data_IF_750025994143
#
_entry.id   IF_750025994143
#
_cell.length_a   1.000
_cell.length_b   1.000
_cell.length_c   1.000
_cell.angle_alpha   90.00
_cell.angle_beta   90.00
_cell.angle_gamma   90.00
#
_symmetry.space_group_name_H-M   'P 1'
#
loop_
_entity.id
_entity.type
_entity.pdbx_description
1 polymer ?
#
# COMPACT_ATOMS: atom_id res chain seq x y z
N UNK A 1 6.71 11.43 11.40
CA UNK A 1 5.78 12.96 10.75
C UNK A 1 4.33 12.10 10.04
N UNK A 2 3.46 12.85 10.65
CA UNK A 2 1.99 12.78 9.83
C UNK A 2 1.63 12.63 8.69
N UNK A 3 0.72 12.32 7.93
CA UNK A 3 0.40 12.60 6.60
C UNK A 3 -1.02 12.73 6.53
N UNK A 4 -1.23 14.25 6.69
CA UNK A 4 -2.55 14.89 6.15
C UNK A 4 -3.47 14.87 5.04
N UNK A 5 -2.94 14.74 4.09
CA UNK A 5 -3.29 14.25 2.69
C UNK A 5 -2.98 12.83 2.44
N UNK A 6 -3.85 11.60 2.96
CA UNK A 6 -4.11 10.47 3.33
C UNK A 6 -5.13 10.10 2.07
N UNK A 7 -4.44 8.84 1.22
CA UNK A 7 -5.11 8.18 0.54
C UNK A 7 -6.63 7.74 1.00
N UNK A 8 -7.72 8.36 0.62
CA UNK A 8 -8.92 7.89 1.59
C UNK A 8 -10.10 7.31 0.32
N UNK A 9 -9.42 7.20 -1.03
CA UNK A 9 -9.94 6.28 -1.87
C UNK A 9 -8.69 5.20 -2.38
N UNK A 10 -8.73 4.75 -3.30
CA UNK A 10 -7.90 4.15 -4.55
C UNK A 10 -7.89 5.36 -5.75
N UNK A 11 -9.12 5.62 -5.83
CA UNK A 11 -9.01 6.90 -7.09
C UNK A 11 -7.95 7.90 -6.73
N UNK A 12 -7.87 8.08 -5.89
CA UNK A 12 -6.82 9.42 -5.27
C UNK A 12 -5.42 8.63 -4.63
N UNK A 13 -4.78 7.80 -5.08
CA UNK A 13 -3.59 6.88 -4.43
C UNK A 13 -2.79 7.56 -5.61
N UNK A 14 -1.91 7.55 -5.24
CA UNK A 14 -0.47 8.15 -5.65
C UNK A 14 -0.33 9.34 -6.61
N UNK A 15 -1.51 10.21 -6.05
CA UNK A 15 -1.64 11.67 -6.52
C UNK A 15 -0.61 12.55 -5.99
N UNK A 16 -1.00 14.31 -6.64
CA UNK A 16 0.08 15.10 -6.81
C UNK A 16 0.48 15.29 -5.78
N UNK A 17 -0.90 15.38 -4.70
CA UNK A 17 -1.04 15.86 -3.38
C UNK A 17 -0.25 14.90 -2.54
N UNK A 18 -0.71 13.76 -2.34
CA UNK A 18 -0.06 12.99 -1.74
C UNK A 18 1.65 12.68 -1.79
N UNK A 19 2.21 12.99 -2.99
CA UNK A 19 3.71 13.04 -3.61
C UNK A 19 4.31 14.44 -2.91
N UNK A 20 3.32 15.61 -3.10
CA UNK A 20 4.02 16.64 -2.38
C UNK A 20 3.89 16.92 -0.58
N UNK A 21 2.98 15.81 -0.22
CA UNK A 21 3.14 15.98 1.15
C UNK A 21 4.56 14.92 1.52
N UNK A 22 4.48 13.93 0.70
CA UNK A 22 6.00 13.01 0.78
C UNK A 22 7.33 13.93 0.79
N UNK A 23 7.06 14.10 -0.20
CA UNK A 23 8.63 15.64 -0.23
C UNK A 23 8.48 16.75 0.55
N UNK A 24 7.48 17.21 1.46
CA UNK A 24 7.45 18.12 2.70
C UNK A 24 7.95 16.94 3.86
N UNK A 25 7.72 15.82 3.82
CA UNK A 25 8.25 14.90 5.16
C UNK A 25 9.63 15.01 5.13
N UNK A 26 10.42 14.54 3.92
CA UNK A 26 11.33 14.32 3.74
C UNK A 26 12.16 15.52 4.28
N UNK A 27 11.68 16.90 3.79
CA UNK A 27 12.26 17.89 4.70
C UNK A 27 12.41 18.24 5.77
N UNK A 28 11.42 17.91 6.88
CA UNK A 28 10.96 17.36 7.94
C UNK A 28 11.78 16.43 8.59
N UNK A 29 11.63 15.39 7.83
CA UNK A 29 12.64 14.48 9.02
C UNK A 29 14.00 14.88 8.93
N UNK A 30 14.69 15.51 7.23
CA UNK A 30 16.16 15.90 7.57
C UNK A 30 16.16 16.86 8.80
N UNK A 31 15.51 18.32 9.00
CA UNK A 31 15.57 18.93 10.08
C UNK A 31 15.18 18.41 11.03
N UNK A 32 15.02 17.41 11.66
CA UNK A 32 14.52 16.65 12.81
C UNK A 32 16.14 15.78 12.93
N UNK A 33 16.55 15.27 12.07
CA UNK A 33 17.91 14.38 12.20
C UNK A 33 18.87 15.13 12.46
N UNK A 34 18.98 16.57 11.85
CA UNK A 34 19.90 18.23 12.05
C UNK A 34 19.82 18.67 14.00
N UNK A 35 18.75 17.57 14.22
CA UNK A 35 18.64 17.95 15.98
C UNK A 35 18.69 16.82 16.52
N UNK A 36 19.17 15.85 16.48
CA UNK A 36 18.98 14.17 16.68
C UNK A 36 17.50 13.40 17.15
N UNK A 37 16.20 14.08 16.61
CA UNK A 37 15.24 13.24 16.75
C UNK A 37 15.07 12.30 15.93
N UNK A 38 14.53 11.07 16.78
CA UNK A 38 14.09 9.87 15.65
C UNK A 38 12.83 10.02 14.80
N UNK A 39 12.82 9.80 14.10
CA UNK A 39 11.46 10.31 12.74
C UNK A 39 11.12 9.10 12.29
N UNK A 40 10.16 8.76 12.02
CA UNK A 40 9.12 7.33 11.02
C UNK A 40 8.32 8.49 10.02
N UNK A 41 7.95 8.50 9.09
CA UNK A 41 7.03 8.85 7.85
C UNK A 41 5.78 8.17 8.12
N UNK A 42 4.82 8.44 8.10
CA UNK A 42 3.43 7.88 7.34
C UNK A 42 3.28 7.83 6.40
N UNK A 43 2.64 6.77 5.88
CA UNK A 43 2.49 6.30 4.24
C UNK A 43 0.76 6.27 4.11
N UNK A 44 0.43 5.80 3.27
CA UNK A 44 -0.88 5.87 2.09
C UNK A 44 -2.01 4.68 2.80
N UNK A 45 -2.80 5.05 2.71
CA UNK A 45 -4.32 4.44 3.70
C UNK A 45 -4.88 3.61 2.00
N UNK A 46 -5.42 4.33 1.02
CA UNK A 46 -5.72 3.59 0.22
C UNK A 46 -5.27 3.45 -1.10
N UNK A 47 -5.02 2.16 -1.32
CA UNK A 47 -3.77 1.68 -2.58
C UNK A 47 -4.01 0.61 -3.37
N UNK A 48 -4.35 0.10 -4.73
CA UNK A 48 -4.33 -0.51 -5.15
C UNK A 48 -2.65 -1.13 -5.21
N UNK A 49 -2.67 -2.87 -5.22
CA UNK A 49 -1.48 -3.57 -5.08
C UNK A 49 -0.60 -3.27 -5.99
N UNK A 50 -0.64 -2.95 -7.55
CA UNK A 50 0.12 -2.77 -8.53
C UNK A 50 1.01 -1.57 -8.00
N UNK A 51 0.30 -0.21 -7.09
CA UNK A 51 0.85 1.42 -7.09
C UNK A 51 2.05 1.23 -5.46
N UNK A 52 1.89 0.49 -4.82
CA UNK A 52 2.13 0.27 -4.01
C UNK A 52 4.27 0.04 -4.24
N UNK A 53 4.61 -0.69 -5.25
CA UNK A 53 5.87 -0.78 -5.73
C UNK A 53 6.65 0.83 -5.53
N UNK A 54 5.72 1.92 -6.57
CA UNK A 54 5.89 3.19 -6.82
C UNK A 54 6.30 4.43 -5.99
N UNK A 55 4.77 3.96 -4.86
CA UNK A 55 4.94 4.87 -3.31
C UNK A 55 6.49 4.73 -2.44
N UNK A 56 6.28 2.89 -2.60
CA UNK A 56 7.66 2.71 -1.69
C UNK A 56 9.19 3.28 -2.64
N UNK A 57 9.32 3.74 -3.74
CA UNK A 57 10.15 3.77 -4.20
C UNK A 57 10.56 5.02 -3.93
N UNK A 58 9.59 5.88 -4.27
CA UNK A 58 9.69 7.30 -4.06
C UNK A 58 10.37 7.32 -2.19
N UNK A 59 9.37 6.78 -1.64
CA UNK A 59 9.61 6.87 -0.29
C UNK A 59 11.15 6.71 0.29
N UNK A 60 12.12 5.43 -0.27
CA UNK A 60 13.19 5.00 -0.01
C UNK A 60 14.27 6.36 -0.64
N UNK A 61 13.54 6.38 -2.09
CA UNK A 61 14.59 7.73 -2.44
C UNK A 61 14.37 9.15 -1.92
N UNK A 62 13.38 9.76 -1.70
CA UNK A 62 12.89 10.88 -1.09
C UNK A 62 13.60 10.96 0.37
N UNK A 63 12.72 10.07 0.96
CA UNK A 63 12.72 9.93 2.36
C UNK A 63 13.90 9.41 3.00
N UNK A 64 14.92 9.56 2.00
CA UNK A 64 16.51 8.32 2.86
C UNK A 64 15.88 7.44 3.51
N UNK A 65 15.61 6.83 3.17
CA UNK A 65 15.29 5.66 4.11
C UNK A 65 14.73 6.05 5.21
N UNK A 66 13.90 6.64 6.10
CA UNK A 66 13.41 7.17 7.08
C UNK A 66 12.61 5.15 7.30
N UNK A 67 12.14 5.15 8.45
CA UNK A 67 11.38 4.03 8.84
C UNK A 67 9.97 4.33 8.22
N UNK A 68 9.04 3.65 7.84
CA UNK A 68 7.93 3.76 7.10
C UNK A 68 6.63 3.03 7.51
N UNK A 69 5.71 3.98 7.95
CA UNK A 69 4.72 3.47 8.87
C UNK A 69 3.54 3.52 8.04
N UNK A 70 2.99 2.62 7.61
CA UNK A 70 1.27 2.15 6.97
C UNK A 70 0.21 2.32 7.36
N UNK A 71 -0.76 2.81 7.01
CA UNK A 71 -2.22 2.18 7.88
C UNK A 71 -2.49 1.06 6.73
N UNK A 72 -2.45 0.12 7.02
CA UNK A 72 -2.42 -1.23 6.42
C UNK A 72 -3.24 -1.21 4.87
N UNK A 73 -2.72 -1.16 3.94
CA UNK A 73 -3.68 -0.19 2.79
C UNK A 73 -4.62 -0.76 2.45
N UNK A 74 -5.99 -0.19 2.37
CA UNK A 74 -6.68 -0.44 1.51
C UNK A 74 -7.01 -1.04 -0.07
N UNK A 75 -6.76 -2.05 -0.07
CA UNK A 75 -6.65 -2.46 -1.67
C UNK A 75 -7.86 -2.20 -2.96
N UNK A 76 -9.09 -2.66 -1.73
CA UNK A 76 -10.07 -2.65 -2.82
C UNK A 76 -11.18 -1.38 -1.75
N UNK A 77 -11.66 -0.56 -2.18
CA UNK A 77 -13.08 0.67 -1.61
C UNK A 77 -14.21 -0.17 -1.65
N UNK A 78 -14.40 -1.26 -1.99
CA UNK A 78 -15.94 -2.33 -2.48
C UNK A 78 -15.96 -3.22 -0.86
N UNK A 79 -15.04 -3.59 -0.65
CA UNK A 79 -15.44 -4.64 0.81
C UNK A 79 -14.73 -4.28 2.17
N UNK A 80 -15.75 -3.99 2.68
CA UNK A 80 -15.18 -3.28 4.34
C UNK A 80 -14.69 -4.64 4.86
N UNK A 81 -13.81 -4.01 5.64
CA UNK A 81 -12.73 -4.50 6.80
C UNK A 81 -13.12 -5.36 7.39
N UNK A 82 -14.37 -5.41 8.14
CA UNK A 82 -15.03 -6.40 9.36
C UNK A 82 -15.59 -7.22 8.72
N UNK A 83 -15.17 -9.07 8.54
CA UNK A 83 -15.66 -9.90 8.67
C UNK A 83 -15.61 -10.78 7.60
N UNK A 84 -14.85 -10.64 6.81
CA UNK A 84 -14.12 -11.27 5.23
C UNK A 84 -12.79 -11.71 5.72
N UNK A 85 -12.72 -13.41 5.23
CA UNK A 85 -11.41 -13.55 5.57
C UNK A 85 -10.48 -13.89 4.01
N UNK A 86 -11.08 -12.93 3.09
CA UNK A 86 -10.43 -11.80 2.09
C UNK A 86 -9.71 -11.13 2.19
N UNK A 87 -10.55 -10.13 3.76
CA UNK A 87 -9.23 -8.95 4.12
C UNK A 87 -8.05 -9.22 4.39
N UNK A 88 -7.99 -10.05 5.22
CA UNK A 88 -6.82 -10.70 6.07
C UNK A 88 -6.00 -11.32 4.80
N UNK A 89 -6.13 -12.11 4.16
CA UNK A 89 -5.53 -12.22 2.68
C UNK A 89 -5.31 -10.71 2.14
N UNK A 90 -5.34 -10.34 1.43
CA UNK A 90 -4.94 -8.79 1.08
C UNK A 90 -4.25 -8.23 1.85
N UNK A 91 -4.28 -8.19 3.10
CA UNK A 91 -3.14 -7.57 4.13
C UNK A 91 -2.12 -7.84 4.13
N UNK A 92 -1.82 -9.65 3.90
CA UNK A 92 -0.80 -10.17 4.04
C UNK A 92 -0.08 -9.83 2.70
N UNK A 93 -0.76 -9.76 1.75
CA UNK A 93 -0.27 -9.48 0.36
C UNK A 93 0.47 -7.75 0.04
N UNK A 94 -0.19 -7.29 0.84
CA UNK A 94 -0.08 -5.71 0.72
C UNK A 94 1.83 -5.67 1.42
N UNK A 95 1.46 -6.52 2.41
CA UNK A 95 2.69 -6.32 3.75
C UNK A 95 3.57 -7.22 2.99
N UNK A 96 3.71 -7.86 1.78
CA UNK A 96 4.81 -8.83 0.88
C UNK A 96 4.72 -7.19 -0.03
N UNK A 97 4.22 -6.90 -0.83
CA UNK A 97 4.31 -5.97 -1.33
C UNK A 97 5.12 -4.58 -0.97
N UNK A 98 4.92 -4.48 0.48
CA UNK A 98 5.79 -3.44 0.96
C UNK A 98 6.74 -3.84 1.16
N UNK A 99 7.34 -5.02 1.29
CA UNK A 99 8.47 -5.60 2.09
C UNK A 99 9.45 -6.26 1.05
N UNK A 100 8.69 -6.86 0.00
CA UNK A 100 9.56 -7.12 -1.26
C UNK A 100 10.32 -5.99 -1.99
N UNK A 101 9.60 -4.50 -2.44
CA UNK A 101 9.88 -3.07 -2.52
C UNK A 101 11.14 -2.55 -2.08
N UNK A 102 10.53 -2.72 -0.27
CA UNK A 102 11.68 -2.47 0.33
C UNK A 102 13.50 -3.12 0.39
N UNK A 103 13.26 -4.33 0.22
CA UNK A 103 14.10 -5.13 -0.07
C UNK A 103 15.08 -5.07 -1.31
N UNK A 104 14.28 -4.38 -2.58
CA UNK A 104 14.70 -4.37 -4.10
C UNK A 104 14.31 -5.96 -5.05
N UNK A 105 13.38 -6.16 -4.21
CA UNK A 105 12.75 -7.23 -5.46
C UNK A 105 11.49 -6.59 -5.71
N UNK A 106 11.00 -6.56 -6.77
CA UNK A 106 9.93 -5.93 -7.65
C UNK A 106 9.10 -7.69 -8.10
N UNK A 107 8.52 -8.08 -6.99
CA UNK A 107 7.55 -8.90 -7.47
C UNK A 107 6.53 -9.35 -8.58
N UNK A 108 6.27 -9.57 -9.45
CA UNK A 108 5.47 -9.73 -10.39
C UNK A 108 4.10 -10.43 -9.80
N UNK A 109 3.44 -9.46 -9.25
CA UNK A 109 2.50 -9.69 -8.48
C UNK A 109 1.05 -9.63 -9.54
N UNK A 110 1.34 -10.45 -10.44
CA UNK A 110 -0.41 -10.57 -11.30
C UNK A 110 -0.68 -12.13 -11.76
N UNK A 111 -0.04 -12.94 -11.27
CA UNK A 111 0.12 -13.92 -11.73
C UNK A 111 -1.05 -15.04 -11.16
N UNK A 112 -1.18 -14.74 -9.87
CA UNK A 112 -2.30 -15.68 -9.16
C UNK A 112 -3.79 -15.32 -8.75
N UNK A 113 -4.13 -13.87 -8.91
CA UNK A 113 -5.43 -13.75 -9.37
C UNK A 113 -6.10 -14.03 -10.73
N UNK A 114 -6.22 -14.98 -10.88
CA UNK A 114 -7.24 -15.75 -11.65
C UNK A 114 -8.24 -16.66 -10.54
N UNK A 115 -9.52 -16.15 -10.28
CA UNK A 115 -10.68 -16.63 -9.87
C UNK A 115 -10.97 -17.73 -9.97
N UNK A 116 -10.40 -19.47 -9.60
CA UNK A 116 -10.35 -20.44 -10.08
C UNK A 116 -11.60 -20.69 -10.50
N UNK A 117 -11.67 -21.25 -11.84
CA UNK A 117 -13.43 -21.76 -12.54
C UNK A 117 -13.86 -22.78 -12.27
N UNK A 118 -13.33 -23.64 -11.08
CA UNK A 118 -13.58 -24.78 -10.84
C UNK A 118 -14.69 -25.36 -9.83
N UNK A 119 -15.39 -23.96 -9.54
CA UNK A 119 -16.61 -24.30 -8.75
C UNK A 119 -18.10 -23.61 -9.16
N UNK A 120 -18.39 -23.23 -9.91
CA UNK A 120 -19.19 -22.85 -10.95
C UNK A 120 -19.97 -24.19 -11.75
N UNK A 121 -20.37 -25.63 -11.40
CA UNK A 121 -20.53 -26.16 -12.09
C UNK A 121 -21.49 -27.40 -11.18
N UNK A 122 -22.33 -27.26 -10.46
CA UNK A 122 -23.43 -28.42 -10.34
C UNK A 122 -25.12 -27.54 -10.32
N UNK A 123 -26.08 -28.08 -10.72
CA UNK A 123 -27.24 -28.21 -10.69
C UNK A 123 -28.08 -26.77 -12.01
N UNK A 124 -28.03 -27.54 -12.95
CA UNK A 124 -29.41 -27.13 -13.66
C UNK A 124 -29.97 -28.16 -14.59
N UNK A 125 -31.19 -29.20 -14.74
CA UNK A 125 -31.67 -29.38 -15.65
C UNK A 125 -30.76 -30.41 -16.39
N UNK A 126 -31.28 -32.29 -15.94
CA UNK A 126 -31.92 -32.98 -17.61
C UNK A 126 -33.28 -33.48 -16.88
N UNK A 127 -34.10 -33.59 -17.63
CA UNK A 127 -35.24 -34.75 -17.87
C UNK A 127 -34.31 -35.22 -18.88
#
# INVERSE_FOLDING_TARGET
MSTGMISSTIYDANDTAQFAELLTQEELTRRAWEKDVQVMNEGPGHIPLHKIPEIMEKQLEWCNEAPFYTLGPFTTDIAPQDGFPDTLIQQHEVQQAYRTTAQGETQEIQSEIQPDKRQRSKTVASE
#
